data_IF_235175122639
#
_entry.id   IF_235175122639
#
_cell.length_a   1.000
_cell.length_b   1.000
_cell.length_c   1.000
_cell.angle_alpha   90.00
_cell.angle_beta   90.00
_cell.angle_gamma   90.00
#
_symmetry.space_group_name_H-M   'P 1'
#
loop_
_entity.id
_entity.type
_entity.pdbx_description
1 polymer ?
#
# COMPACT_ATOMS: atom_id res chain seq x y z
N UNK A 1 -34.89 13.21 41.01
CA UNK A 1 -33.79 12.00 41.81
C UNK A 1 -32.46 11.98 41.53
N UNK A 2 -31.46 11.39 42.84
CA UNK A 2 -30.05 11.17 42.35
C UNK A 2 -29.62 10.97 40.61
N UNK A 3 -30.19 9.47 39.94
CA UNK A 3 -30.29 9.11 39.03
C UNK A 3 -30.69 10.09 37.75
N UNK A 4 -31.68 10.52 38.01
CA UNK A 4 -32.38 12.05 37.20
C UNK A 4 -31.49 13.17 37.03
N UNK A 5 -30.60 13.57 38.41
CA UNK A 5 -29.57 14.48 38.17
C UNK A 5 -27.95 13.73 37.38
N UNK A 6 -27.90 12.51 37.70
CA UNK A 6 -26.89 12.24 36.96
C UNK A 6 -27.40 11.70 35.53
N UNK A 7 -28.68 11.46 34.96
CA UNK A 7 -28.83 11.43 33.46
C UNK A 7 -28.87 12.51 33.07
N UNK A 8 -29.39 13.73 33.84
CA UNK A 8 -29.02 15.24 32.95
C UNK A 8 -27.39 15.51 33.04
N UNK A 9 -26.54 15.14 33.41
CA UNK A 9 -25.19 15.24 33.96
C UNK A 9 -24.55 14.38 32.75
N UNK A 10 -24.82 13.23 31.95
CA UNK A 10 -24.18 12.40 30.81
C UNK A 10 -25.03 12.68 29.90
N UNK A 11 -26.19 13.45 29.79
CA UNK A 11 -26.81 13.66 28.53
C UNK A 11 -26.33 14.08 27.48
N UNK A 12 -25.28 15.17 27.85
CA UNK A 12 -24.48 15.92 26.96
C UNK A 12 -23.43 14.82 25.99
N UNK A 13 -23.16 13.78 26.66
CA UNK A 13 -21.86 12.78 26.16
C UNK A 13 -22.62 11.71 25.26
N UNK A 14 -24.16 11.45 25.54
CA UNK A 14 -25.04 10.78 24.79
C UNK A 14 -25.31 11.61 23.51
N UNK A 15 -25.51 13.05 23.33
CA UNK A 15 -25.75 13.90 22.26
C UNK A 15 -24.65 14.04 21.32
N UNK A 16 -23.51 13.77 21.86
CA UNK A 16 -22.16 13.82 21.23
C UNK A 16 -22.17 12.81 20.34
N UNK A 17 -22.25 11.73 21.06
CA UNK A 17 -22.33 10.04 20.29
C UNK A 17 -23.36 10.01 19.61
N UNK A 18 -24.71 10.47 19.65
CA UNK A 18 -25.44 10.36 18.82
C UNK A 18 -25.34 11.12 17.46
N UNK A 19 -24.62 12.41 17.75
CA UNK A 19 -24.17 13.32 16.95
C UNK A 19 -23.20 12.45 16.20
N UNK A 20 -22.23 12.14 16.54
CA UNK A 20 -20.93 11.43 15.80
C UNK A 20 -21.61 10.22 14.55
N UNK A 21 -22.43 9.39 15.29
CA UNK A 21 -22.94 8.23 14.81
C UNK A 21 -23.70 8.99 13.32
N UNK A 22 -24.54 10.29 13.77
CA UNK A 22 -25.30 10.84 12.53
C UNK A 22 -24.47 11.24 11.54
N UNK A 23 -23.07 11.71 11.78
CA UNK A 23 -22.43 12.43 10.94
C UNK A 23 -21.49 10.83 9.98
N UNK A 24 -21.86 9.68 10.87
CA UNK A 24 -21.21 8.31 10.11
C UNK A 24 -22.48 7.79 8.89
N UNK A 25 -23.58 7.75 9.28
CA UNK A 25 -24.82 7.23 9.02
C UNK A 25 -25.10 7.99 7.94
N UNK A 26 -25.16 9.19 7.71
CA UNK A 26 -25.38 10.22 6.17
C UNK A 26 -26.77 10.17 5.80
N UNK A 27 -27.82 10.20 6.73
CA UNK A 27 -29.83 10.68 6.28
C UNK A 27 -29.81 11.42 7.13
N UNK A 28 -30.05 12.45 7.01
CA UNK A 28 -30.84 14.08 7.82
C UNK A 28 -31.98 13.62 7.40
N UNK A 29 -32.65 13.31 6.30
CA UNK A 29 -34.08 13.88 5.97
C UNK A 29 -35.12 12.95 6.71
N UNK A 30 -34.48 11.28 7.18
CA UNK A 30 -35.35 10.34 7.71
C UNK A 30 -35.66 10.66 9.25
N UNK A 31 -35.17 11.23 9.59
CA UNK A 31 -35.17 11.40 11.18
C UNK A 31 -36.29 13.05 12.00
N UNK A 32 -37.88 12.50 11.30
CA UNK A 32 -38.11 13.83 12.30
C UNK A 32 -39.19 12.95 12.83
N UNK A 33 -39.43 13.16 14.34
CA UNK A 33 -39.59 12.45 15.35
C UNK A 33 -40.00 11.37 16.00
N UNK A 34 -39.06 10.75 16.58
CA UNK A 34 -38.72 10.05 17.79
C UNK A 34 -39.60 10.39 18.71
N UNK A 35 -40.45 10.35 19.33
CA UNK A 35 -40.56 10.65 21.05
C UNK A 35 -39.24 10.27 22.05
N UNK A 36 -38.77 11.38 22.15
CA UNK A 36 -37.42 10.86 23.28
C UNK A 36 -38.13 10.86 24.34
N UNK A 37 -38.00 9.72 25.25
CA UNK A 37 -38.86 9.57 26.85
C UNK A 37 -38.01 11.09 27.55
N UNK A 38 -38.30 11.50 28.08
CA UNK A 38 -37.88 12.85 29.19
C UNK A 38 -37.20 12.08 30.50
N UNK A 39 -36.04 13.10 30.87
CA UNK A 39 -35.28 12.66 31.52
C UNK A 39 -35.68 11.80 33.12
N UNK A 40 -37.11 11.94 33.09
CA UNK A 40 -37.53 11.17 34.43
C UNK A 40 -38.16 10.01 33.79
N UNK A 41 -38.43 9.67 32.63
CA UNK A 41 -38.68 8.60 31.93
C UNK A 41 -37.83 7.32 31.76
N UNK A 42 -36.58 7.80 31.35
CA UNK A 42 -35.56 7.10 31.08
C UNK A 42 -34.79 7.23 32.69
N UNK A 43 -34.75 7.81 33.83
CA UNK A 43 -34.70 7.42 35.09
C UNK A 43 -35.20 6.23 35.57
N UNK A 44 -36.65 6.14 35.38
CA UNK A 44 -37.60 5.18 35.87
C UNK A 44 -36.95 3.63 34.96
N UNK A 45 -36.66 3.68 33.98
CA UNK A 45 -35.89 2.43 33.36
C UNK A 45 -34.82 1.84 33.96
N UNK A 46 -34.14 3.09 34.39
CA UNK A 46 -32.56 2.48 34.93
C UNK A 46 -32.87 1.51 36.37
N UNK A 47 -32.56 0.17 35.81
CA UNK A 47 -32.78 -0.69 37.11
C UNK A 47 -31.68 -0.58 37.85
N UNK A 48 -31.76 -0.89 38.94
CA UNK A 48 -30.15 -0.90 39.72
C UNK A 48 -29.88 -2.40 39.68
N UNK A 49 -28.61 -1.86 38.66
CA UNK A 49 -27.34 -2.44 38.44
C UNK A 49 -26.50 -3.65 39.59
N UNK A 50 -26.68 -4.46 39.72
CA UNK A 50 -25.71 -5.68 40.72
C UNK A 50 -24.29 -5.41 39.31
N UNK A 51 -23.59 -4.64 40.48
CA UNK A 51 -22.36 -4.99 39.70
C UNK A 51 -21.10 -5.98 39.64
N UNK A 52 -21.68 -6.93 40.99
CA UNK A 52 -20.88 -8.43 40.85
C UNK A 52 -21.56 -9.22 39.62
N UNK A 53 -23.20 -8.76 39.07
CA UNK A 53 -23.57 -9.42 38.62
C UNK A 53 -23.45 -9.15 36.64
N UNK A 54 -22.71 -7.76 36.64
CA UNK A 54 -22.32 -7.26 35.41
C UNK A 54 -20.81 -7.58 35.45
N UNK A 55 -20.52 -7.70 36.48
CA UNK A 55 -18.66 -7.47 35.98
C UNK A 55 -18.58 -9.29 35.59
N UNK A 56 -19.42 -10.09 36.37
CA UNK A 56 -19.81 -11.36 36.22
C UNK A 56 -20.10 -11.94 34.25
N UNK A 57 -20.98 -10.89 33.94
CA UNK A 57 -21.59 -11.41 32.27
C UNK A 57 -20.46 -10.80 31.57
N UNK A 58 -19.58 -9.73 31.98
CA UNK A 58 -18.77 -9.01 31.32
C UNK A 58 -17.43 -9.89 31.25
N UNK A 59 -17.35 -10.04 32.20
CA UNK A 59 -16.11 -11.77 32.61
C UNK A 59 -16.61 -12.75 31.41
N UNK A 60 -17.83 -12.87 31.16
CA UNK A 60 -18.30 -14.55 31.08
C UNK A 60 -18.46 -14.16 29.06
N UNK A 61 -18.34 -12.62 29.21
CA UNK A 61 -18.33 -11.85 27.58
C UNK A 61 -17.64 -12.10 27.11
N UNK A 62 -16.21 -11.65 27.62
CA UNK A 62 -14.60 -11.88 27.35
C UNK A 62 -13.85 -13.39 27.43
N UNK A 63 -14.71 -14.12 28.43
CA UNK A 63 -13.87 -15.67 27.93
C UNK A 63 -14.94 -16.01 26.59
N UNK A 64 -16.32 -15.85 26.67
CA UNK A 64 -16.60 -16.12 24.76
C UNK A 64 -15.61 -15.51 24.15
N UNK A 65 -15.53 -14.18 23.87
CA UNK A 65 -14.95 -13.78 23.21
C UNK A 65 -13.23 -13.98 22.95
N UNK A 66 -12.81 -14.58 24.17
CA UNK A 66 -11.43 -15.16 23.43
C UNK A 66 -11.27 -16.50 23.44
N UNK A 67 -12.64 -17.32 23.50
CA UNK A 67 -13.15 -18.83 22.95
C UNK A 67 -13.25 -18.88 21.74
N UNK A 68 -14.22 -17.44 20.52
CA UNK A 68 -14.18 -16.91 19.75
C UNK A 68 -13.03 -16.12 18.83
N UNK A 69 -12.28 -15.63 19.35
CA UNK A 69 -11.23 -14.66 18.89
C UNK A 69 -9.99 -15.94 18.50
N UNK A 70 -9.79 -16.32 17.57
CA UNK A 70 -8.69 -17.36 16.90
C UNK A 70 -7.55 -16.60 17.65
N UNK A 71 -6.98 -17.25 18.85
CA UNK A 71 -5.27 -16.57 19.42
C UNK A 71 -4.40 -16.92 17.93
N UNK A 72 -4.49 -16.53 16.89
CA UNK A 72 -4.22 -16.30 15.57
C UNK A 72 -4.37 -15.19 14.27
N UNK A 73 -4.38 -14.41 14.56
CA UNK A 73 -4.97 -13.46 13.48
C UNK A 73 -3.45 -13.24 12.81
N UNK A 74 -2.59 -14.23 12.95
CA UNK A 74 -1.89 -14.72 11.98
C UNK A 74 -3.00 -15.01 11.06
N UNK A 75 -3.54 -14.60 9.97
CA UNK A 75 -4.26 -14.69 9.05
C UNK A 75 -3.35 -15.65 8.21
N UNK A 76 -3.67 -16.79 7.93
CA UNK A 76 -3.02 -17.99 6.85
C UNK A 76 -3.56 -16.84 6.00
N UNK A 77 -2.72 -16.21 5.13
CA UNK A 77 -2.83 -16.00 3.51
C UNK A 77 -2.21 -16.75 3.55
N UNK A 78 -2.33 -17.52 2.78
CA UNK A 78 -1.99 -18.90 2.21
C UNK A 78 -0.60 -18.00 1.78
N UNK A 79 0.63 -18.50 2.50
CA UNK A 79 1.74 -17.61 2.41
C UNK A 79 2.45 -17.80 0.94
N UNK A 80 2.13 -16.20 0.50
CA UNK A 80 2.47 -15.64 -0.85
C UNK A 80 4.25 -16.59 -0.99
N UNK A 81 4.17 -17.50 -2.39
CA UNK A 81 5.47 -18.16 -2.45
C UNK A 81 6.02 -17.30 -2.96
N UNK A 82 6.27 -15.69 -2.68
CA UNK A 82 7.39 -15.17 -3.26
C UNK A 82 6.98 -13.93 -2.02
N UNK A 83 8.44 -13.43 -1.87
CA UNK A 83 8.11 -12.25 -1.14
C UNK A 83 8.58 -10.43 -1.85
N UNK A 84 7.96 -9.76 -1.63
CA UNK A 84 8.33 -8.57 -2.12
C UNK A 84 9.54 -7.85 -0.85
N UNK A 85 10.88 -7.45 -1.32
CA UNK A 85 11.62 -7.16 -0.40
C UNK A 85 11.76 -5.59 -0.51
N UNK A 86 11.53 -5.12 -1.36
CA UNK A 86 11.20 -3.27 -1.97
C UNK A 86 11.31 -2.75 -2.58
N UNK A 87 11.60 -1.39 -2.82
CA UNK A 87 11.95 -0.98 -4.08
C UNK A 87 13.45 -0.95 -4.58
N UNK A 88 13.47 -1.36 -5.50
CA UNK A 88 14.79 -1.28 -6.41
C UNK A 88 15.29 -0.23 -7.15
N UNK A 89 14.06 0.42 -7.95
CA UNK A 89 13.98 1.72 -8.68
C UNK A 89 12.98 2.23 -8.37
N UNK A 90 13.20 3.63 -9.13
CA UNK A 90 12.22 4.48 -9.62
C UNK A 90 13.09 5.21 -11.04
N UNK A 91 11.91 5.31 -11.87
CA UNK A 91 12.36 5.54 -12.86
C UNK A 91 11.55 7.21 -13.76
N UNK A 92 12.24 8.13 -14.07
CA UNK A 92 11.20 9.62 -14.12
C UNK A 92 12.56 9.79 -15.46
N UNK A 93 11.25 10.00 -16.24
CA UNK A 93 11.76 10.86 -17.34
C UNK A 93 11.36 11.80 -17.62
N UNK A 94 12.04 12.71 -18.85
CA UNK A 94 11.99 13.86 -19.00
C UNK A 94 12.45 14.39 -20.62
N UNK A 95 12.59 15.41 -21.06
CA UNK A 95 13.02 15.91 -22.43
C UNK A 95 13.97 16.28 -22.52
N UNK A 96 14.42 16.80 -21.21
CA UNK A 96 15.84 17.18 -20.87
C UNK A 96 16.78 16.59 -19.54
N UNK A 97 17.60 15.59 -19.84
CA UNK A 97 18.16 14.38 -18.78
C UNK A 97 18.94 15.91 -17.95
N UNK A 98 19.82 16.78 -18.51
CA UNK A 98 20.40 17.99 -17.68
C UNK A 98 19.61 18.91 -16.49
N UNK A 99 18.53 18.98 -16.63
CA UNK A 99 17.38 19.60 -15.99
C UNK A 99 16.88 18.49 -14.28
N UNK A 100 17.45 17.15 -15.03
CA UNK A 100 17.04 16.17 -13.89
C UNK A 100 18.16 15.51 -13.43
N UNK A 101 19.37 15.69 -13.79
CA UNK A 101 20.51 15.79 -13.03
C UNK A 101 20.55 17.32 -12.16
N UNK A 102 20.05 18.18 -12.59
CA UNK A 102 20.60 19.26 -11.76
C UNK A 102 19.49 18.88 -10.67
N UNK A 103 18.70 18.58 -10.67
CA UNK A 103 17.59 18.18 -8.87
C UNK A 103 18.13 17.51 -8.81
N UNK A 104 18.22 16.22 -9.42
CA UNK A 104 18.32 15.04 -8.50
C UNK A 104 19.55 14.81 -7.72
N UNK A 105 20.69 14.91 -8.44
CA UNK A 105 22.26 15.17 -8.03
C UNK A 105 22.19 15.92 -7.74
N UNK A 106 22.27 17.39 -8.22
CA UNK A 106 23.32 19.21 -7.18
C UNK A 106 22.20 19.37 -6.52
N UNK A 107 20.79 19.30 -6.39
CA UNK A 107 20.09 19.97 -5.75
C UNK A 107 19.75 18.86 -4.13
N UNK A 108 19.43 17.94 -4.66
CA UNK A 108 18.97 16.71 -3.67
C UNK A 108 20.05 15.69 -3.42
N UNK A 109 20.91 15.58 -3.85
CA UNK A 109 22.13 15.05 -3.12
C UNK A 109 22.35 13.37 -3.43
N UNK A 110 21.89 12.86 -5.05
CA UNK A 110 21.77 11.58 -5.23
C UNK A 110 23.33 11.22 -5.78
N UNK A 111 23.79 10.40 -5.48
CA UNK A 111 24.98 9.56 -6.10
C UNK A 111 24.46 9.18 -7.53
N UNK A 112 25.45 9.98 -8.52
CA UNK A 112 25.49 9.38 -9.83
C UNK A 112 26.13 8.53 -9.94
N UNK A 113 26.07 7.20 -10.66
CA UNK A 113 26.75 5.93 -10.51
C UNK A 113 26.94 5.45 -11.83
N UNK A 114 26.09 6.02 -12.92
CA UNK A 114 26.78 5.61 -14.47
C UNK A 114 25.62 5.95 -15.16
N UNK A 115 26.11 6.29 -16.66
CA UNK A 115 24.96 6.36 -17.44
C UNK A 115 25.08 5.36 -18.74
N UNK A 116 23.77 5.06 -18.97
CA UNK A 116 23.34 3.85 -19.94
C UNK A 116 22.63 4.21 -21.20
N UNK A 117 22.64 4.02 -22.53
CA UNK A 117 21.94 4.48 -24.19
C UNK A 117 21.86 3.52 -24.69
N UNK A 118 20.42 3.70 -25.29
CA UNK A 118 20.14 2.60 -25.96
C UNK A 118 19.32 3.26 -27.22
N UNK A 119 19.39 2.88 -28.57
CA UNK A 119 19.18 3.54 -29.84
C UNK A 119 17.58 2.16 -30.37
N UNK A 120 18.06 1.33 -29.32
CA UNK A 120 16.55 0.33 -29.63
C UNK A 120 15.68 0.58 -28.67
N UNK A 121 16.29 1.06 -27.30
CA UNK A 121 14.85 1.54 -26.61
C UNK A 121 14.68 3.28 -26.56
N UNK A 122 15.42 3.61 -27.61
CA UNK A 122 14.74 4.86 -27.42
C UNK A 122 15.06 5.93 -26.20
N UNK A 123 16.48 5.56 -25.12
CA UNK A 123 16.49 5.90 -23.89
C UNK A 123 18.26 6.54 -23.82
N UNK A 124 18.52 7.49 -22.92
CA UNK A 124 19.66 8.36 -22.47
C UNK A 124 19.05 8.54 -21.22
N UNK A 125 20.07 7.67 -20.39
CA UNK A 125 19.61 7.33 -18.65
C UNK A 125 21.27 7.67 -18.26
N UNK A 126 20.63 8.21 -16.57
CA UNK A 126 21.81 8.32 -15.41
C UNK A 126 20.91 7.18 -14.59
N UNK A 127 21.80 6.56 -14.44
CA UNK A 127 21.54 5.80 -12.84
C UNK A 127 22.22 6.32 -11.47
N UNK A 128 20.76 6.87 -10.66
CA UNK A 128 21.38 7.53 -9.90
C UNK A 128 21.46 6.41 -8.36
N UNK A 129 21.98 6.96 -6.93
CA UNK A 129 21.75 5.78 -5.78
C UNK A 129 21.47 6.92 -4.65
N UNK A 130 20.34 6.20 -4.07
CA UNK A 130 19.76 6.69 -2.59
C UNK A 130 19.81 5.38 -2.07
N UNK A 131 20.22 5.96 -0.78
CA UNK A 131 20.50 5.17 0.51
C UNK A 131 21.96 4.13 0.36
N UNK A 132 22.09 3.21 0.81
CA UNK A 132 23.26 2.74 0.95
C UNK A 132 23.25 1.22 0.81
N UNK A 133 23.89 0.10 0.77
CA UNK A 133 23.91 -0.88 0.81
C UNK A 133 23.33 -1.77 0.31
N UNK A 134 22.97 -2.82 0.39
CA UNK A 134 21.82 -3.93 0.11
C UNK A 134 20.21 -2.93 -0.44
N UNK A 135 19.64 -2.24 0.38
CA UNK A 135 18.59 -1.62 0.28
C UNK A 135 18.82 -0.01 -0.24
N UNK A 136 19.67 0.21 -0.85
CA UNK A 136 19.77 1.46 -1.92
C UNK A 136 19.08 1.52 -2.53
N UNK A 137 18.26 2.51 -3.53
CA UNK A 137 17.43 2.38 -4.53
C UNK A 137 18.10 3.23 -5.91
N UNK A 138 17.99 2.60 -6.49
CA UNK A 138 18.61 3.71 -7.97
C UNK A 138 17.52 4.27 -8.26
N UNK A 139 17.65 5.12 -9.06
CA UNK A 139 16.82 6.46 -9.50
C UNK A 139 17.20 6.88 -11.16
N UNK A 140 16.61 6.23 -11.79
CA UNK A 140 16.89 6.22 -13.26
C UNK A 140 16.24 7.48 -14.00
N UNK A 141 17.15 8.33 -14.09
CA UNK A 141 16.62 9.65 -14.83
C UNK A 141 16.57 9.13 -16.24
N UNK A 142 16.04 9.43 -17.04
CA UNK A 142 15.85 9.06 -18.90
C UNK A 142 15.23 10.71 -19.34
N UNK A 143 16.44 10.08 -21.03
CA UNK A 143 15.55 11.19 -21.68
C UNK A 143 15.17 10.11 -22.75
N UNK A 144 14.42 10.78 -23.96
CA UNK A 144 14.23 10.32 -25.19
C UNK A 144 15.72 10.39 -26.24
N UNK A 145 16.31 9.05 -27.07
CA UNK A 145 17.12 10.11 -27.73
C UNK A 145 16.42 10.92 -29.13
N UNK A 146 15.28 10.22 -29.33
CA UNK A 146 14.53 11.04 -30.35
C UNK A 146 12.99 11.12 -29.58
N UNK A 147 12.85 12.15 -29.24
CA UNK A 147 11.28 12.56 -29.09
C UNK A 147 10.14 12.30 -29.36
N UNK A 148 10.28 12.19 -30.87
CA UNK A 148 9.38 11.82 -31.92
C UNK A 148 9.18 10.14 -32.12
N UNK A 149 9.87 9.44 -32.01
CA UNK A 149 9.90 8.07 -31.65
C UNK A 149 9.46 7.48 -30.04
N UNK A 150 8.78 5.87 -30.42
CA UNK A 150 8.45 5.32 -29.45
C UNK A 150 9.52 4.35 -28.92
N UNK A 151 10.12 3.92 -28.17
CA UNK A 151 9.81 4.29 -26.57
C UNK A 151 9.08 5.57 -26.23
N UNK A 152 8.73 5.96 -25.13
CA UNK A 152 8.71 7.25 -24.90
C UNK A 152 8.74 7.48 -23.11
N UNK A 153 10.42 7.63 -23.51
CA UNK A 153 10.87 7.00 -22.10
C UNK A 153 10.09 8.13 -21.13
N UNK A 154 9.48 9.62 -21.42
CA UNK A 154 9.22 10.62 -20.52
C UNK A 154 8.01 11.02 -20.62
N UNK A 155 7.42 10.02 -20.92
CA UNK A 155 5.73 9.73 -20.91
C UNK A 155 4.91 8.49 -20.31
N UNK A 156 4.40 8.15 -19.13
CA UNK A 156 4.50 9.42 -18.46
C UNK A 156 6.02 9.63 -17.23
N UNK A 157 5.95 11.11 -17.08
CA UNK A 157 7.34 11.32 -16.39
C UNK A 157 7.98 10.46 -15.12
N UNK A 158 6.73 9.71 -14.06
CA UNK A 158 7.27 8.67 -13.51
C UNK A 158 7.13 7.44 -13.93
N UNK A 159 8.06 7.19 -14.67
CA UNK A 159 7.85 6.61 -16.02
C UNK A 159 7.68 4.87 -15.31
N UNK A 160 8.18 4.35 -14.37
CA UNK A 160 8.24 2.87 -13.72
C UNK A 160 8.71 2.63 -12.44
N UNK A 161 8.09 1.78 -11.65
CA UNK A 161 8.95 1.28 -10.48
C UNK A 161 9.56 0.12 -10.49
N UNK A 162 10.81 -0.23 -9.93
CA UNK A 162 10.85 -1.41 -9.88
C UNK A 162 10.85 -2.25 -8.63
N UNK A 163 10.75 -3.53 -8.59
CA UNK A 163 10.43 -3.46 -7.03
C UNK A 163 11.65 -4.87 -7.11
N UNK A 164 12.23 -5.59 -5.87
CA UNK A 164 13.04 -6.62 -5.47
C UNK A 164 11.79 -8.22 -5.03
N UNK A 165 11.93 -9.09 -6.08
CA UNK A 165 11.10 -10.20 -5.44
C UNK A 165 12.39 -11.02 -5.29
N UNK A 166 11.76 -12.21 -4.24
CA UNK A 166 13.33 -12.92 -3.53
C UNK A 166 13.10 -14.37 -4.55
N UNK A 167 12.22 -15.10 -5.35
CA UNK A 167 11.70 -15.85 -6.34
C UNK A 167 10.77 -14.87 -7.52
N UNK A 168 11.81 -14.56 -8.72
CA UNK A 168 11.07 -14.01 -9.82
C UNK A 168 10.14 -14.96 -10.43
N UNK A 169 10.77 -16.28 -10.65
CA UNK A 169 10.37 -17.32 -11.32
C UNK A 169 8.56 -18.12 -10.62
N UNK A 170 8.77 -18.37 -9.50
CA UNK A 170 7.74 -18.16 -8.53
C UNK A 170 6.53 -17.40 -8.55
N UNK A 171 7.37 -15.50 -8.41
CA UNK A 171 6.31 -14.82 -8.51
C UNK A 171 5.23 -14.84 -9.78
N UNK A 172 5.81 -14.68 -10.78
CA UNK A 172 5.46 -14.73 -12.30
C UNK A 172 4.59 -15.77 -12.34
N UNK A 173 5.01 -17.09 -12.07
CA UNK A 173 3.81 -18.23 -12.24
C UNK A 173 2.92 -17.98 -11.13
N UNK A 174 3.10 -17.66 -10.22
CA UNK A 174 1.87 -17.61 -9.16
C UNK A 174 0.51 -16.21 -9.57
N UNK A 175 1.09 -15.00 -10.32
CA UNK A 175 0.88 -13.81 -10.95
C UNK A 175 -0.29 -14.32 -11.73
N UNK A 176 1.03 -15.02 -12.36
CA UNK A 176 -0.12 -15.18 -13.97
C UNK A 176 -1.68 -16.50 -13.82
N UNK A 177 -1.27 -17.17 -12.89
CA UNK A 177 -2.75 -18.07 -12.66
C UNK A 177 -3.58 -17.24 -12.01
N UNK A 178 -3.00 -16.09 -11.35
CA UNK A 178 -4.26 -15.05 -10.59
C UNK A 178 -5.03 -14.02 -11.67
N UNK A 179 -4.55 -14.83 -13.20
CA UNK A 179 -4.86 -13.53 -14.23
C UNK A 179 -4.01 -11.93 -14.20
N UNK A 180 -2.97 -12.32 -13.15
CA UNK A 180 -2.08 -11.05 -14.26
C UNK A 180 -1.28 -10.88 -15.31
N UNK A 181 -1.87 -9.24 -15.92
CA UNK A 181 -1.00 -8.63 -17.24
C UNK A 181 0.41 -9.04 -17.38
N UNK A 182 1.26 -9.28 -17.98
CA UNK A 182 2.66 -9.31 -17.89
C UNK A 182 3.35 -8.73 -19.65
N UNK A 183 3.65 -7.60 -19.73
CA UNK A 183 4.34 -6.96 -20.58
C UNK A 183 5.02 -8.12 -22.03
N UNK A 184 4.70 -7.80 -22.97
CA UNK A 184 5.94 -9.26 -24.18
C UNK A 184 7.09 -8.97 -23.57
N UNK A 185 7.46 -9.97 -23.50
CA UNK A 185 8.94 -10.67 -23.10
C UNK A 185 9.38 -11.42 -22.55
N UNK A 186 8.16 -11.81 -21.45
CA UNK A 186 8.81 -12.71 -20.71
C UNK A 186 10.11 -12.12 -19.44
N UNK A 187 10.74 -13.29 -18.77
CA UNK A 187 11.76 -12.88 -17.96
C UNK A 187 12.67 -12.50 -18.74
N UNK A 188 13.67 -11.92 -18.70
CA UNK A 188 15.16 -11.14 -19.59
C UNK A 188 15.87 -10.68 -18.25
N UNK A 189 17.15 -10.42 -19.42
CA UNK A 189 17.84 -9.31 -18.87
C UNK A 189 17.52 -7.73 -18.49
N UNK A 190 17.33 -7.70 -17.31
CA UNK A 190 17.31 -5.65 -17.57
C UNK A 190 18.99 -5.02 -17.55
N UNK A 191 18.73 -3.41 -17.54
CA UNK A 191 19.87 -2.72 -17.84
C UNK A 191 20.94 -3.32 -16.53
N UNK A 192 20.42 -3.23 -15.48
CA UNK A 192 21.62 -3.69 -14.40
C UNK A 192 22.24 -5.20 -14.15
N UNK A 193 21.57 -5.72 -15.25
CA UNK A 193 21.72 -7.34 -15.82
C UNK A 193 21.15 -8.25 -14.83
N UNK A 194 20.19 -8.01 -13.95
CA UNK A 194 19.07 -8.55 -13.29
C UNK A 194 18.45 -9.66 -14.19
N UNK A 195 17.51 -10.45 -13.81
CA UNK A 195 16.24 -10.77 -14.26
C UNK A 195 14.82 -10.15 -13.95
N UNK A 196 14.27 -9.75 -14.99
CA UNK A 196 13.23 -8.70 -14.90
C UNK A 196 12.35 -9.37 -15.64
N UNK A 197 11.17 -8.69 -15.31
CA UNK A 197 9.78 -8.70 -15.98
C UNK A 197 8.79 -7.41 -15.66
N UNK A 198 8.25 -7.15 -16.73
CA UNK A 198 7.10 -6.20 -16.51
C UNK A 198 5.47 -6.43 -16.28
N UNK A 199 5.07 -5.95 -15.33
CA UNK A 199 3.16 -5.57 -15.40
C UNK A 199 3.02 -4.68 -16.01
N UNK A 200 2.26 -5.25 -17.08
CA UNK A 200 1.50 -4.38 -18.18
C UNK A 200 0.28 -3.32 -17.08
N UNK A 201 0.70 -2.05 -17.02
CA UNK A 201 -0.62 -0.73 -16.90
C UNK A 201 -1.79 -1.10 -16.81
N UNK A 202 -2.02 -1.50 -17.74
CA UNK A 202 -3.47 -1.95 -18.18
C UNK A 202 -3.83 -3.07 -18.54
N UNK A 203 -5.10 -3.61 -17.58
CA UNK A 203 -5.58 -4.91 -17.96
C UNK A 203 -6.27 -5.23 -19.29
N UNK A 204 -6.51 -6.60 -19.71
CA UNK A 204 -7.24 -6.90 -20.45
C UNK A 204 -8.28 -7.97 -20.09
N UNK A 205 -9.45 -8.64 -20.93
CA UNK A 205 -10.22 -9.42 -20.80
C UNK A 205 -9.86 -11.09 -20.16
N UNK A 206 -8.41 -11.51 -20.94
CA UNK A 206 -7.71 -12.42 -20.52
C UNK A 206 -7.07 -12.82 -19.59
N UNK A 207 -6.52 -11.32 -18.87
CA UNK A 207 -5.48 -10.97 -17.87
C UNK A 207 -6.43 -9.33 -17.36
N UNK A 208 -7.03 -9.71 -16.51
CA UNK A 208 -7.87 -8.59 -16.03
C UNK A 208 -6.94 -7.85 -14.81
N UNK A 209 -5.95 -8.72 -14.46
CA UNK A 209 -5.57 -7.53 -13.00
C UNK A 209 -4.05 -7.12 -13.60
N UNK A 210 -3.60 -5.78 -13.18
CA UNK A 210 -2.39 -5.05 -13.89
C UNK A 210 -1.77 -4.06 -13.38
N UNK A 211 -0.94 -3.37 -13.40
CA UNK A 211 0.22 -2.28 -12.65
C UNK A 211 -1.20 -0.79 -12.65
N UNK A 212 -2.49 -0.87 -12.43
CA UNK A 212 -3.73 0.05 -12.36
C UNK A 212 -3.12 1.25 -12.52
N UNK A 213 -2.76 1.32 -13.82
CA UNK A 213 -2.13 2.53 -14.47
C UNK A 213 -0.51 2.74 -14.74
N UNK A 214 0.34 1.89 -13.77
CA UNK A 214 1.73 2.63 -13.35
C UNK A 214 2.37 1.07 -13.76
N UNK A 215 3.46 1.36 -14.72
CA UNK A 215 4.42 0.05 -15.40
C UNK A 215 5.01 -0.38 -14.17
N UNK A 216 4.95 -1.50 -13.62
CA UNK A 216 5.78 -2.17 -12.37
C UNK A 216 6.78 -3.23 -13.13
N UNK A 217 8.22 -2.74 -12.82
CA UNK A 217 8.78 -3.96 -12.71
C UNK A 217 9.06 -4.48 -11.91
N UNK A 218 9.56 -6.11 -12.04
CA UNK A 218 9.83 -7.05 -10.94
C UNK A 218 11.01 -7.84 -11.29
N UNK A 219 12.19 -7.19 -10.25
CA UNK A 219 13.33 -7.69 -10.52
C UNK A 219 14.14 -8.87 -9.37
N UNK A 220 14.67 -9.86 -9.71
CA UNK A 220 14.49 -11.22 -9.25
C UNK A 220 16.58 -10.33 -8.20
N UNK A 221 15.97 -10.10 -6.95
CA UNK A 221 16.81 -10.02 -5.52
C UNK A 221 17.92 -10.95 -5.79
N UNK A 222 19.47 -10.31 -6.14
CA UNK A 222 20.22 -11.22 -5.56
C UNK A 222 20.25 -11.27 -4.12
N UNK A 223 21.05 -12.59 -3.97
CA UNK A 223 21.43 -13.06 -2.60
C UNK A 223 21.71 -12.34 -1.50
N UNK A 224 21.91 -11.02 -1.94
CA UNK A 224 22.64 -10.42 -0.73
C UNK A 224 21.65 -9.42 -0.30
N UNK A 225 21.05 -8.65 -1.26
CA UNK A 225 19.45 -8.45 -0.77
C UNK A 225 18.84 -9.18 -0.05
N UNK A 226 17.72 -10.40 -0.37
CA UNK A 226 17.84 -11.55 0.51
C UNK A 226 17.69 -11.18 1.58
N UNK A 227 19.46 -11.70 2.31
CA UNK A 227 19.37 -11.93 3.35
C UNK A 227 19.73 -10.75 4.17
N UNK A 228 20.30 -9.62 3.66
CA UNK A 228 19.85 -8.48 4.10
C UNK A 228 18.57 -7.94 4.69
N UNK A 229 17.57 -8.50 3.92
CA UNK A 229 15.97 -8.38 4.58
C UNK A 229 15.79 -8.99 5.58
N UNK A 230 16.06 -10.21 4.99
CA UNK A 230 15.76 -11.39 6.29
C UNK A 230 16.81 -11.29 7.68
N UNK A 231 17.86 -10.57 7.75
CA UNK A 231 18.40 -10.28 8.88
C UNK A 231 18.05 -8.89 9.92
N UNK A 232 17.12 -8.25 9.15
CA UNK A 232 16.49 -7.13 10.13
C UNK A 232 15.08 -7.99 10.82
N UNK A 233 15.35 -7.24 11.99
CA UNK A 233 14.18 -7.65 12.86
C UNK A 233 13.48 -6.83 13.44
N UNK A 234 12.10 -6.44 13.33
CA UNK A 234 11.58 -5.56 13.49
C UNK A 234 11.35 -5.48 15.26
#
# INVERSE_FOLDING_TARGET
>A
TRAEGHVKQFLMLIDTHLMALHYMWGDFDNLLLVDVPTSTEMAQQLAPMDIRVFEKRQTAHAATMKRSCPTSCKKLVAARPFRVLGIQQVAVGGLNKDALRNLWVDTLGLTYKSSFRSERENVDEDILEAGRGPFAVEMDIMQPIDAAKAPKVHVPQLNHLGLWIDDLATCVDSLTKKGMRFTPGGIRKGAAGYDVVFIHPKGNDAFPLSGEGVLIELVQAPPHVIAAFDAIKE
#
